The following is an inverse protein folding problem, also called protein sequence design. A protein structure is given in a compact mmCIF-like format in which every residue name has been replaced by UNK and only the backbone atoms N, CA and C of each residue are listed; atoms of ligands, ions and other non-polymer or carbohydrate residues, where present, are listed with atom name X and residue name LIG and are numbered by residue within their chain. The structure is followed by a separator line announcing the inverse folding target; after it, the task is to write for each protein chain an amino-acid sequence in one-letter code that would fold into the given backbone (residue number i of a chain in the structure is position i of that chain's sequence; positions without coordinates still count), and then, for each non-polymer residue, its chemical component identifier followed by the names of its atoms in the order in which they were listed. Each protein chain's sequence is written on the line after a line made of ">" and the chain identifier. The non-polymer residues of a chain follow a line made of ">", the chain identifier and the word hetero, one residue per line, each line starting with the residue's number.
data_IF_010580687519
#
_entry.id   IF_010580687519
#
_cell.length_a   1.000
_cell.length_b   1.000
_cell.length_c   1.000
_cell.angle_alpha   90.00
_cell.angle_beta   90.00
_cell.angle_gamma   90.00
#
_symmetry.space_group_name_H-M   'P 1'
#
loop_
_entity.id
_entity.type
_entity.pdbx_description
1 polymer ?
#
# COMPACT_ATOMS: atom_id res chain seq x y z
N UNK A 1 22.41 0.97 -54.53
CA UNK A 1 21.35 0.84 -53.49
C UNK A 1 21.95 -1.05 -52.84
N UNK A 2 22.92 -1.47 -52.73
CA UNK A 2 23.29 -2.52 -51.47
C UNK A 2 24.00 -2.46 -50.83
N UNK A 3 24.52 -1.22 -50.37
CA UNK A 3 24.99 -1.10 -48.71
C UNK A 3 24.22 -0.65 -47.81
N UNK A 4 22.50 -0.31 -48.25
CA UNK A 4 21.45 -0.10 -47.24
C UNK A 4 20.52 -1.23 -46.76
N UNK A 5 20.69 -2.40 -47.39
CA UNK A 5 20.45 -3.37 -46.68
C UNK A 5 21.17 -4.06 -45.40
N UNK A 6 22.48 -4.21 -45.56
CA UNK A 6 23.28 -4.28 -44.42
C UNK A 6 22.96 -3.96 -43.07
N UNK A 7 23.18 -3.10 -43.10
CA UNK A 7 22.57 -1.80 -41.55
C UNK A 7 21.80 -2.28 -40.94
N UNK A 8 20.81 -2.54 -41.34
CA UNK A 8 18.96 -2.85 -41.45
C UNK A 8 19.33 -4.40 -40.79
N UNK A 9 20.14 -5.32 -40.86
CA UNK A 9 19.79 -6.78 -40.38
C UNK A 9 20.93 -7.05 -38.68
N UNK A 10 21.56 -5.70 -38.45
CA UNK A 10 22.60 -5.63 -37.57
C UNK A 10 22.09 -5.23 -36.16
N UNK A 11 20.58 -4.21 -36.17
CA UNK A 11 20.11 -3.73 -35.19
C UNK A 11 19.01 -5.09 -34.85
N UNK A 12 18.80 -5.94 -35.47
CA UNK A 12 17.62 -7.23 -35.08
C UNK A 12 18.38 -8.17 -34.07
N UNK A 13 19.59 -7.96 -34.04
CA UNK A 13 20.11 -8.32 -32.93
C UNK A 13 20.90 -8.39 -31.43
N UNK A 14 20.76 -7.27 -31.41
CA UNK A 14 21.12 -6.58 -29.95
C UNK A 14 20.07 -6.76 -29.31
N UNK A 15 18.52 -7.35 -28.87
CA UNK A 15 17.81 -8.03 -28.72
C UNK A 15 17.59 -8.92 -27.62
N UNK A 16 18.76 -9.97 -28.02
CA UNK A 16 18.96 -11.27 -27.78
C UNK A 16 19.57 -11.77 -26.81
N UNK A 17 20.13 -10.69 -26.16
CA UNK A 17 20.84 -10.94 -24.72
C UNK A 17 20.12 -10.51 -23.58
N UNK A 18 19.19 -10.33 -23.37
CA UNK A 18 18.32 -10.39 -22.21
C UNK A 18 19.12 -11.82 -21.59
N UNK A 19 19.42 -11.96 -21.02
CA UNK A 19 19.98 -12.85 -19.74
C UNK A 19 18.96 -13.36 -19.41
N UNK A 20 17.86 -15.01 -20.25
CA UNK A 20 17.17 -15.46 -19.48
C UNK A 20 17.27 -14.79 -17.81
N UNK A 21 15.71 -14.16 -17.68
CA UNK A 21 16.04 -13.95 -15.73
C UNK A 21 16.08 -15.62 -15.24
N UNK A 22 16.73 -15.65 -14.28
CA UNK A 22 16.73 -16.67 -13.77
C UNK A 22 15.14 -17.14 -13.30
N UNK A 23 14.93 -18.66 -13.58
CA UNK A 23 13.61 -18.85 -13.33
C UNK A 23 13.59 -18.67 -11.81
N UNK A 24 12.43 -17.38 -12.01
CA UNK A 24 11.71 -16.82 -10.25
C UNK A 24 11.51 -18.81 -9.66
N UNK A 25 12.31 -19.15 -8.46
CA UNK A 25 11.69 -19.96 -7.27
C UNK A 25 10.09 -19.73 -7.70
N UNK A 26 9.00 -20.47 -7.03
CA UNK A 26 7.97 -19.91 -6.88
C UNK A 26 8.40 -19.67 -5.40
N UNK A 27 8.27 -18.39 -5.20
CA UNK A 27 8.12 -18.35 -3.50
C UNK A 27 7.44 -18.47 -2.83
N UNK A 28 7.52 -19.29 -1.51
CA UNK A 28 6.72 -20.12 -0.45
C UNK A 28 5.46 -19.06 -0.66
N UNK A 29 4.02 -19.71 -1.02
CA UNK A 29 3.15 -19.17 -0.28
C UNK A 29 2.58 -18.19 0.75
N UNK A 30 2.61 -16.58 0.88
CA UNK A 30 2.67 -16.13 2.09
C UNK A 30 1.49 -16.16 2.75
N UNK A 31 1.85 -16.66 4.18
CA UNK A 31 1.24 -17.13 5.24
C UNK A 31 -0.44 -16.03 4.91
N UNK A 32 -1.66 -16.97 5.51
CA UNK A 32 -2.72 -16.47 4.96
C UNK A 32 -2.28 -14.83 6.29
N UNK A 33 -3.22 -14.03 6.56
CA UNK A 33 -3.74 -12.80 7.33
C UNK A 33 -4.39 -13.61 8.59
N UNK A 34 -3.70 -12.80 10.07
CA UNK A 34 -4.59 -14.01 11.02
C UNK A 34 -5.88 -13.94 10.40
N UNK A 35 -6.97 -14.73 11.27
CA UNK A 35 -8.41 -15.11 11.40
C UNK A 35 -8.94 -13.16 12.28
N UNK A 36 -9.67 -12.88 12.01
CA UNK A 36 -10.39 -11.62 12.32
C UNK A 36 -11.60 -12.27 13.50
N UNK A 37 -11.37 -12.15 14.36
CA UNK A 37 -12.88 -12.25 15.45
C UNK A 37 -13.95 -12.00 14.88
N UNK A 38 -15.24 -12.42 15.29
CA UNK A 38 -16.30 -11.77 15.28
C UNK A 38 -16.73 -10.57 16.25
N UNK A 39 -17.19 -9.77 15.76
CA UNK A 39 -17.73 -8.71 16.94
C UNK A 39 -16.40 -7.05 17.24
N UNK A 40 -15.01 -8.19 16.27
CA UNK A 40 -13.45 -6.72 16.33
C UNK A 40 -13.88 -5.76 15.67
N UNK A 41 -15.13 -5.48 15.22
CA UNK A 41 -14.92 -4.36 14.01
C UNK A 41 -14.75 -2.93 14.75
N UNK A 42 -15.15 -2.80 16.09
CA UNK A 42 -15.02 -1.28 16.54
C UNK A 42 -13.26 -1.67 16.80
N UNK A 43 -13.26 -2.13 17.44
CA UNK A 43 -11.54 -2.36 17.72
C UNK A 43 -10.45 -2.13 16.76
N UNK A 44 -10.73 -2.98 15.68
CA UNK A 44 -9.97 -2.89 14.22
C UNK A 44 -10.12 -1.31 13.63
N UNK A 45 -11.25 -0.67 13.28
CA UNK A 45 -11.49 0.57 13.31
C UNK A 45 -10.95 1.82 14.16
N UNK A 46 -11.09 1.18 15.50
CA UNK A 46 -9.75 2.40 16.35
C UNK A 46 -8.47 2.13 15.74
N UNK A 47 -7.98 0.80 15.98
CA UNK A 47 -7.29 0.97 15.62
C UNK A 47 -5.94 1.46 14.06
N UNK A 48 -7.16 1.30 13.00
CA UNK A 48 -6.68 2.32 11.69
C UNK A 48 -6.51 3.67 12.23
N UNK A 49 -7.71 4.59 12.88
CA UNK A 49 -7.40 5.61 13.01
C UNK A 49 -6.20 5.85 14.15
N UNK A 50 -6.00 5.08 15.02
CA UNK A 50 -4.86 5.51 15.36
C UNK A 50 -3.28 5.14 14.93
N UNK A 51 -3.32 4.33 13.86
CA UNK A 51 -2.21 4.46 12.96
C UNK A 51 -2.27 5.49 12.61
N UNK A 52 -2.82 5.97 11.77
CA UNK A 52 -3.16 6.66 10.97
C UNK A 52 -2.52 8.36 11.55
N UNK A 53 -2.99 8.52 13.01
CA UNK A 53 -2.78 9.72 13.75
C UNK A 53 -1.11 9.61 14.35
N UNK A 54 -0.48 8.17 14.21
CA UNK A 54 0.81 7.81 14.31
C UNK A 54 1.61 8.22 13.15
N UNK A 55 1.25 8.07 11.88
CA UNK A 55 1.14 8.20 10.61
C UNK A 55 2.29 9.74 10.63
N UNK A 56 0.37 10.47 11.10
CA UNK A 56 0.90 11.45 10.48
C UNK A 56 1.62 12.09 11.55
N UNK A 57 2.34 11.78 12.47
CA UNK A 57 3.58 12.25 12.99
C UNK A 57 4.96 12.00 12.94
N UNK A 58 5.01 11.67 11.92
CA UNK A 58 6.07 11.15 11.06
C UNK A 58 6.60 13.00 10.37
N UNK A 59 8.21 12.38 10.96
CA UNK A 59 9.05 13.96 10.74
C UNK A 59 9.09 14.24 9.41
N UNK A 60 9.20 13.39 8.65
CA UNK A 60 9.02 13.61 6.83
C UNK A 60 7.45 13.92 6.03
N UNK A 61 6.68 13.77 6.92
CA UNK A 61 5.43 14.59 6.31
C UNK A 61 5.61 16.24 6.53
N UNK A 62 5.05 17.18 5.26
CA UNK A 62 4.98 18.47 4.84
C UNK A 62 3.28 18.50 5.48
N UNK A 63 3.20 20.05 5.79
CA UNK A 63 1.98 20.54 6.42
C UNK A 63 0.80 19.94 5.28
N UNK A 64 1.32 19.80 3.86
CA UNK A 64 -0.07 19.37 3.14
C UNK A 64 -0.43 17.81 3.55
N UNK A 65 0.96 17.06 3.80
CA UNK A 65 0.99 15.52 3.87
C UNK A 65 -0.04 15.78 5.15
N UNK A 66 0.07 16.75 6.24
CA UNK A 66 -0.44 16.36 7.53
C UNK A 66 -1.97 16.31 6.99
N UNK A 67 -2.71 17.51 6.59
CA UNK A 67 -3.70 18.08 6.44
C UNK A 67 -4.30 16.51 5.62
N UNK A 68 -3.54 16.22 4.55
CA UNK A 68 -4.55 14.75 3.64
C UNK A 68 -4.43 13.86 5.17
N UNK A 69 -4.05 13.64 5.76
CA UNK A 69 -4.43 12.63 6.75
C UNK A 69 -4.98 12.73 7.70
N UNK A 70 -5.26 14.23 8.43
CA UNK A 70 -6.13 14.77 8.83
C UNK A 70 -7.91 14.45 8.37
N UNK A 71 -7.90 14.71 7.02
CA UNK A 71 -9.53 14.71 5.86
C UNK A 71 -9.45 13.34 5.98
N UNK A 72 -8.43 12.40 5.99
CA UNK A 72 -9.00 10.83 6.15
C UNK A 72 -9.19 10.51 7.32
N UNK A 73 -8.27 10.39 8.62
CA UNK A 73 -8.89 10.19 9.96
C UNK A 73 -10.38 11.01 10.08
N UNK A 74 -10.50 12.22 9.48
CA UNK A 74 -11.89 12.77 9.90
C UNK A 74 -12.62 11.76 9.06
N UNK A 75 -12.84 11.88 8.01
CA UNK A 75 -13.54 10.42 6.73
C UNK A 75 -13.63 9.15 7.33
N UNK A 76 -12.35 8.25 8.09
CA UNK A 76 -12.69 7.15 8.82
C UNK A 76 -13.60 7.26 9.70
N UNK A 77 -13.74 8.14 10.77
CA UNK A 77 -14.46 8.45 11.99
C UNK A 77 -16.04 8.80 11.47
N UNK A 78 -16.39 9.39 10.08
CA UNK A 78 -17.70 9.58 10.04
C UNK A 78 -18.14 8.30 9.42
N UNK A 79 -17.64 7.69 8.63
CA UNK A 79 -17.77 6.66 7.88
C UNK A 79 -17.94 5.24 8.75
N UNK A 80 -16.95 4.96 9.66
CA UNK A 80 -17.43 4.07 11.24
C UNK A 80 -18.11 4.54 11.84
N UNK A 81 -18.94 5.71 11.89
CA UNK A 81 -20.25 6.44 12.88
C UNK A 81 -21.41 5.69 12.27
N UNK A 82 -21.62 5.75 10.72
CA UNK A 82 -23.12 5.84 9.83
C UNK A 82 -22.96 4.19 9.92
N UNK A 83 -21.31 3.14 9.55
CA UNK A 83 -21.93 1.99 9.39
C UNK A 83 -22.22 1.73 10.67
N UNK A 84 -21.80 1.51 12.16
CA UNK A 84 -22.52 1.83 13.38
C UNK A 84 -23.86 1.84 13.57
N UNK A 85 -24.40 2.58 13.22
CA UNK A 85 -26.04 3.22 12.99
C UNK A 85 -26.55 2.17 12.10
N UNK A 86 -26.20 1.90 10.95
CA UNK A 86 -26.62 1.16 9.76
C UNK A 86 -26.71 -0.55 10.62
N UNK A 87 -26.19 -0.73 11.39
CA UNK A 87 -26.18 -2.18 12.34
C UNK A 87 -25.77 -3.49 11.43
N UNK A 88 -24.63 -3.19 10.95
CA UNK A 88 -24.65 -4.16 9.85
C UNK A 88 -24.68 -5.80 10.67
N UNK A 89 -24.98 -6.69 9.62
CA UNK A 89 -24.86 -8.06 9.93
C UNK A 89 -23.61 -8.69 10.30
N UNK A 90 -23.33 -9.58 10.70
CA UNK A 90 -22.21 -10.79 11.52
C UNK A 90 -21.21 -10.57 10.48
N UNK A 91 -21.24 -11.42 9.16
CA UNK A 91 -20.26 -11.16 8.30
C UNK A 91 -20.25 -10.01 7.61
N UNK A 92 -20.92 -9.10 7.65
CA UNK A 92 -20.11 -7.84 7.10
C UNK A 92 -19.58 -7.19 8.01
N UNK A 93 -20.00 -7.10 9.36
CA UNK A 93 -19.18 -6.44 10.42
C UNK A 93 -17.67 -7.35 10.27
N UNK A 94 -17.42 -8.88 10.07
CA UNK A 94 -16.33 -9.50 9.99
C UNK A 94 -15.75 -8.83 8.78
N UNK A 95 -15.99 -8.51 7.97
CA UNK A 95 -15.59 -8.02 6.31
C UNK A 95 -14.90 -6.65 6.63
N UNK A 96 -15.91 -5.79 7.86
CA UNK A 96 -15.58 -4.58 7.81
C UNK A 96 -13.86 -4.38 8.55
N UNK A 97 -13.93 -5.03 9.74
CA UNK A 97 -13.37 -5.62 10.28
C UNK A 97 -11.94 -5.82 10.30
N UNK A 98 -11.74 -6.79 9.34
CA UNK A 98 -11.14 -7.19 8.19
C UNK A 98 -10.16 -6.12 7.43
N UNK A 99 -11.07 -5.00 6.67
CA UNK A 99 -10.52 -4.14 6.24
C UNK A 99 -9.64 -3.04 6.56
N UNK A 100 -10.53 -2.53 7.88
CA UNK A 100 -9.93 -2.22 8.79
C UNK A 100 -8.24 -2.67 9.62
N UNK A 101 -8.22 -3.89 9.72
CA UNK A 101 -6.83 -4.58 10.38
C UNK A 101 -5.79 -4.44 8.85
N UNK A 102 -6.07 -4.81 7.55
CA UNK A 102 -5.39 -4.49 6.63
C UNK A 102 -4.81 -3.08 5.91
N UNK A 103 -5.79 -1.94 6.54
CA UNK A 103 -5.12 -0.81 6.78
C UNK A 103 -4.32 -0.24 7.34
N UNK A 104 -4.20 -0.92 8.68
CA UNK A 104 -3.83 -0.90 9.88
C UNK A 104 -2.16 -1.63 9.59
N UNK A 105 -2.55 -2.54 9.24
CA UNK A 105 -0.74 -2.96 8.74
C UNK A 105 -0.46 -2.13 7.43
N UNK A 106 -1.05 -1.85 6.33
CA UNK A 106 -0.21 -0.59 5.34
C UNK A 106 0.25 0.49 5.97
N UNK A 107 -0.71 1.16 6.73
CA UNK A 107 -0.53 2.36 7.59
C UNK A 107 0.91 2.45 8.86
N UNK A 108 0.79 1.02 9.00
CA UNK A 108 2.32 0.74 9.79
C UNK A 108 3.23 0.54 9.31
N UNK A 109 3.45 -0.35 8.23
CA UNK A 109 4.52 -0.49 7.09
C UNK A 109 4.79 1.07 6.65
N UNK A 110 4.12 1.76 5.97
CA UNK A 110 4.28 3.34 5.49
C UNK A 110 4.60 4.02 6.86
N UNK A 111 4.07 3.95 7.86
CA UNK A 111 4.70 4.53 9.42
C UNK A 111 6.79 4.26 9.32
N UNK A 112 6.90 2.72 8.82
CA UNK A 112 8.00 2.27 9.55
C UNK A 112 9.16 2.74 7.85
N UNK A 113 8.29 2.95 6.44
CA UNK A 113 8.95 3.56 5.62
C UNK A 113 9.32 5.26 5.31
N UNK A 114 8.39 5.77 6.62
CA UNK A 114 8.67 7.36 6.79
C UNK A 114 9.39 7.49 7.68
N UNK A 115 10.10 6.38 8.68
CA UNK A 115 11.38 6.65 9.74
C UNK A 115 12.10 6.09 9.15
N UNK A 116 12.23 5.53 8.03
CA UNK A 116 13.60 4.70 7.93
C UNK A 116 14.30 5.46 6.76
N UNK A 117 14.45 7.09 6.75
CA UNK A 117 15.58 7.56 5.79
C UNK A 117 14.44 9.06 5.10
N UNK A 118 14.91 9.98 4.96
CA UNK A 118 14.81 11.14 3.99
C UNK A 118 14.03 10.39 2.93
N UNK A 119 12.29 10.74 2.79
CA UNK A 119 11.62 10.89 1.05
C UNK A 119 12.86 10.90 0.23
N UNK A 120 12.79 9.90 -0.93
CA UNK A 120 13.48 9.86 -2.44
C UNK A 120 12.83 11.23 -2.62
N UNK A 121 14.12 12.35 -3.47
CA UNK A 121 13.69 13.68 -4.21
C UNK A 121 13.06 12.85 -5.09
N UNK A 122 12.60 13.66 -5.92
CA UNK A 122 11.52 13.12 -7.38
C UNK A 122 12.38 13.53 -8.25
N UNK A 123 13.57 13.52 -8.34
CA UNK A 123 14.84 14.35 -8.98
C UNK A 123 15.78 13.09 -9.66
N UNK A 124 15.04 11.78 -9.07
CA UNK A 124 15.84 10.61 -9.82
C UNK A 124 15.24 10.04 -11.04
N UNK A 125 14.40 10.72 -11.47
CA UNK A 125 13.46 10.46 -13.05
C UNK A 125 13.49 11.53 -13.71
N UNK A 126 14.30 12.56 -13.74
CA UNK A 126 14.12 13.68 -14.89
C UNK A 126 15.81 13.45 -15.52
#
# INVERSE_FOLDING_TARGET
>A
MRSLLLVLLLSLLACSRVDKPAPVTPAQPLPADPEIELGSMQLECDAMVAALETYKACVNHEDGDRQHIDAWVETANRNFAASKKANPEPNAQKAIAGACHKATESVKAATIRCNAGPRPKDDLFR
#
